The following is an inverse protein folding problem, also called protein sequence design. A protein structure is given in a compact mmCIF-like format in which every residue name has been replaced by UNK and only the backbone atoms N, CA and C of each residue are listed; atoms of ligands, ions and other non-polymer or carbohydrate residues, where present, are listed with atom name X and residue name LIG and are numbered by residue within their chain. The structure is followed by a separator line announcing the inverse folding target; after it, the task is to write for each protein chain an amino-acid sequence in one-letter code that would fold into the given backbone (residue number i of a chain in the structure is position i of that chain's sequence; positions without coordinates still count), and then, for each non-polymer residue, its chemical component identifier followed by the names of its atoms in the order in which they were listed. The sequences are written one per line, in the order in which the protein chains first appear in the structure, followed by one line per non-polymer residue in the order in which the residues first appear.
data_IF_903580649477
#
_entry.id   IF_903580649477
#
_cell.length_a   1.000
_cell.length_b   1.000
_cell.length_c   1.000
_cell.angle_alpha   90.00
_cell.angle_beta   90.00
_cell.angle_gamma   90.00
#
_symmetry.space_group_name_H-M   'P 1'
#
loop_
_entity.id
_entity.type
_entity.pdbx_description
1 polymer ?
#
# COMPACT_ATOMS: atom_id res chain seq x y z
N UNK A 1 -9.81 15.09 8.73
CA UNK A 1 -9.84 14.26 7.36
C UNK A 1 -8.40 14.73 7.00
N UNK A 2 -7.57 13.21 6.57
CA UNK A 2 -6.29 13.70 6.03
C UNK A 2 -6.41 14.25 4.78
N UNK A 3 -5.06 14.27 4.00
CA UNK A 3 -5.20 14.76 2.09
C UNK A 3 -5.20 13.33 1.47
N UNK A 4 -4.71 12.24 2.04
CA UNK A 4 -4.94 10.74 1.76
C UNK A 4 -5.89 10.68 1.41
N UNK A 5 -7.57 11.22 2.30
CA UNK A 5 -8.85 10.73 2.22
C UNK A 5 -9.18 11.31 1.51
N UNK A 6 -8.80 12.87 1.41
CA UNK A 6 -9.66 13.65 0.23
C UNK A 6 -9.27 12.85 -0.81
N UNK A 7 -7.75 13.15 -1.05
CA UNK A 7 -7.57 12.46 -2.95
C UNK A 7 -8.36 11.29 -3.07
N UNK A 8 -8.45 10.39 -1.95
CA UNK A 8 -9.22 8.97 -2.41
C UNK A 8 -10.62 9.41 -2.71
N UNK A 9 -11.31 10.21 -1.78
CA UNK A 9 -12.03 11.24 -2.53
C UNK A 9 -12.63 11.67 -3.54
N UNK A 10 -11.40 11.97 -4.25
CA UNK A 10 -11.79 13.20 -5.37
C UNK A 10 -11.66 12.30 -6.54
N UNK A 11 -11.36 10.42 -6.53
CA UNK A 11 -11.15 9.94 -7.36
C UNK A 11 -12.37 9.28 -7.77
N UNK A 12 -12.79 9.88 -9.04
CA UNK A 12 -14.38 9.51 -9.41
C UNK A 12 -14.83 8.06 -10.03
N UNK A 13 -13.19 7.65 -10.80
CA UNK A 13 -13.67 5.71 -11.38
C UNK A 13 -12.82 4.96 -10.32
N UNK A 14 -13.78 4.31 -9.94
CA UNK A 14 -13.09 3.63 -8.96
C UNK A 14 -12.15 2.35 -9.55
N UNK A 15 -11.86 2.02 -10.55
CA UNK A 15 -11.36 1.35 -11.30
C UNK A 15 -9.89 2.09 -11.14
N UNK A 16 -9.63 2.74 -10.66
CA UNK A 16 -8.08 3.69 -11.05
C UNK A 16 -7.61 3.22 -9.53
N UNK A 17 -8.51 2.68 -8.58
CA UNK A 17 -8.36 2.37 -7.24
C UNK A 17 -8.19 0.86 -7.15
N UNK A 18 -6.60 0.62 -6.52
CA UNK A 18 -6.57 -1.34 -6.71
C UNK A 18 -6.37 -1.42 -5.03
N UNK A 19 -6.91 -2.27 -4.19
CA UNK A 19 -6.64 -3.28 -3.32
C UNK A 19 -5.85 -4.31 -3.41
N UNK A 20 -4.67 -4.61 -2.69
CA UNK A 20 -3.65 -5.78 -2.48
C UNK A 20 -4.59 -6.50 -1.12
N UNK A 21 -4.91 -8.02 -1.79
CA UNK A 21 -4.99 -8.74 -0.77
C UNK A 21 -4.23 -8.75 0.81
N UNK A 22 -3.13 -8.21 1.05
CA UNK A 22 -2.31 -7.67 1.66
C UNK A 22 -3.07 -6.57 2.79
N UNK A 23 -3.58 -5.48 2.30
CA UNK A 23 -4.11 -4.58 2.54
C UNK A 23 -5.73 -4.92 2.92
N UNK A 24 -6.09 -5.60 1.92
CA UNK A 24 -7.40 -6.20 2.58
C UNK A 24 -7.88 -7.04 3.99
N UNK A 25 -6.15 -7.74 3.89
CA UNK A 25 -5.86 -8.57 5.31
C UNK A 25 -5.97 -7.32 6.68
N UNK A 26 -5.46 -6.46 6.66
CA UNK A 26 -5.00 -5.41 7.69
C UNK A 26 -6.40 -4.82 7.88
N UNK A 27 -6.97 -4.18 6.91
CA UNK A 27 -7.94 -3.87 6.75
C UNK A 27 -9.49 -4.61 7.89
N UNK A 28 -9.22 -5.93 7.28
CA UNK A 28 -10.56 -6.51 7.95
C UNK A 28 -9.83 -7.01 9.49
N UNK A 29 -8.69 -6.83 9.76
CA UNK A 29 -7.94 -7.04 10.78
C UNK A 29 -8.26 -5.88 11.97
N UNK A 30 -8.37 -4.87 11.77
CA UNK A 30 -8.65 -3.60 11.85
C UNK A 30 -9.78 -2.96 12.55
N UNK A 31 -11.01 -4.16 11.88
CA UNK A 31 -12.51 -4.02 12.37
C UNK A 31 -12.69 -4.85 13.83
N UNK A 32 -13.73 -4.39 14.79
CA UNK A 32 -14.31 -4.77 15.98
C UNK A 32 -15.12 -5.93 16.43
N UNK A 33 -15.51 -6.14 14.77
CA UNK A 33 -17.04 -7.55 14.12
C UNK A 33 -16.82 -8.22 13.34
N UNK A 34 -17.29 -9.57 13.54
CA UNK A 34 -17.33 -10.03 12.55
C UNK A 34 -18.86 -9.35 11.55
N UNK A 35 -19.89 -8.83 11.92
CA UNK A 35 -20.55 -7.73 11.21
C UNK A 35 -19.66 -6.28 10.66
N UNK A 36 -19.44 -5.77 11.05
CA UNK A 36 -18.28 -4.87 10.52
C UNK A 36 -17.47 -5.59 9.49
N UNK A 37 -16.55 -6.47 9.78
CA UNK A 37 -15.44 -7.03 8.40
C UNK A 37 -16.50 -7.24 7.21
N UNK A 38 -17.94 -7.97 7.38
CA UNK A 38 -18.55 -8.09 6.56
C UNK A 38 -19.08 -7.46 5.19
N UNK A 39 -19.32 -5.68 6.32
CA UNK A 39 -19.74 -5.10 5.16
C UNK A 39 -18.28 -4.43 4.68
N UNK A 40 -17.16 -3.86 5.71
CA UNK A 40 -15.88 -3.02 4.98
C UNK A 40 -15.59 -4.47 3.73
N UNK A 41 -15.62 -5.93 3.81
CA UNK A 41 -15.15 -6.75 2.83
C UNK A 41 -16.29 -6.42 1.61
N UNK A 42 -17.46 -6.46 1.98
CA UNK A 42 -18.42 -6.69 0.61
C UNK A 42 -18.17 -4.83 -0.28
N UNK A 43 -18.14 -3.53 0.57
CA UNK A 43 -16.99 -2.43 -0.12
C UNK A 43 -16.20 -2.45 -0.55
N UNK A 44 -15.02 -3.36 0.35
CA UNK A 44 -13.70 -3.24 -0.97
C UNK A 44 -14.16 -4.22 -1.75
N UNK A 45 -14.70 -4.95 -2.55
CA UNK A 45 -14.59 -6.23 -3.32
C UNK A 45 -15.63 -5.16 -4.72
N UNK A 46 -15.78 -3.92 -4.44
CA UNK A 46 -16.68 -3.38 -5.56
C UNK A 46 -15.18 -2.22 -6.61
N UNK A 47 -13.91 -2.64 -5.55
CA UNK A 47 -12.26 -2.05 -6.03
C UNK A 47 -12.00 -3.64 -6.99
N UNK A 48 -11.28 -3.18 -7.62
CA UNK A 48 -9.99 -4.17 -8.21
C UNK A 48 -9.31 -5.18 -7.41
N UNK A 49 -9.36 -6.05 -7.20
CA UNK A 49 -8.37 -6.82 -5.89
C UNK A 49 -7.14 -7.79 -6.14
N UNK A 50 -6.27 -7.16 -6.33
CA UNK A 50 -5.06 -7.40 -6.57
C UNK A 50 -4.31 -8.72 -5.95
N UNK A 51 -3.67 -9.51 -5.95
CA UNK A 51 -2.67 -10.60 -5.22
C UNK A 51 -1.38 -10.46 -5.11
N UNK A 52 -0.68 -9.80 -3.71
CA UNK A 52 0.02 -8.90 -4.08
C UNK A 52 1.39 -9.78 -3.64
N UNK A 53 1.28 -11.22 -3.04
CA UNK A 53 2.36 -12.03 -2.51
C UNK A 53 2.53 -13.46 -3.47
N UNK A 54 3.34 -13.57 -4.08
CA UNK A 54 3.81 -14.50 -5.20
C UNK A 54 5.26 -14.63 -5.44
N UNK A 55 5.49 -15.88 -5.77
CA UNK A 55 7.38 -15.95 -6.05
C UNK A 55 8.10 -14.90 -6.10
N UNK A 56 7.67 -14.22 -6.88
CA UNK A 56 8.19 -12.97 -7.97
C UNK A 56 8.39 -12.56 -7.19
N UNK A 57 7.48 -11.76 -6.30
CA UNK A 57 7.24 -10.29 -5.46
C UNK A 57 8.02 -11.19 -4.36
N UNK A 58 8.26 -12.16 -3.51
CA UNK A 58 8.42 -12.53 -2.37
C UNK A 58 10.17 -12.31 -2.61
N UNK A 59 10.67 -12.92 -4.01
CA UNK A 59 11.78 -12.67 -3.88
C UNK A 59 12.65 -11.55 -4.11
N UNK A 60 11.58 -10.51 -4.81
CA UNK A 60 12.24 -9.11 -4.59
C UNK A 60 11.93 -8.35 -3.84
N UNK A 61 11.18 -8.36 -2.94
CA UNK A 61 11.10 -8.15 -1.71
C UNK A 61 12.22 -8.41 -0.75
N UNK A 62 12.30 -9.90 -1.07
CA UNK A 62 13.79 -9.85 0.06
C UNK A 62 15.43 -9.37 -0.63
N UNK A 63 15.22 -9.37 -1.58
CA UNK A 63 16.38 -8.52 -2.60
C UNK A 63 16.08 -6.90 -2.03
N UNK A 64 15.10 -6.21 -1.73
CA UNK A 64 14.86 -4.89 -1.64
C UNK A 64 15.21 -4.43 -0.36
N UNK A 65 14.51 -5.70 0.77
CA UNK A 65 15.28 -5.45 2.24
C UNK A 65 16.37 -5.84 2.43
N UNK A 66 16.95 -6.75 1.46
CA UNK A 66 18.77 -6.63 1.44
C UNK A 66 19.59 -5.06 1.41
N UNK A 67 19.00 -4.46 0.20
CA UNK A 67 18.99 -3.36 -0.30
C UNK A 67 19.09 -2.32 0.75
N UNK A 68 17.88 -2.19 1.23
CA UNK A 68 17.65 -0.69 2.21
C UNK A 68 18.33 -1.39 3.73
N UNK A 69 18.95 -2.78 4.04
CA UNK A 69 19.68 -3.20 5.24
C UNK A 69 21.02 -2.70 4.65
N UNK A 70 21.63 -2.95 3.86
CA UNK A 70 23.01 -2.33 2.87
C UNK A 70 23.71 -1.54 3.56
N UNK A 71 22.19 -0.18 3.29
CA UNK A 71 22.64 1.26 3.48
C UNK A 71 22.49 1.62 5.19
N UNK A 72 21.95 0.47 5.65
CA UNK A 72 21.80 0.96 7.41
C UNK A 72 20.52 0.94 7.62
N UNK A 73 19.47 1.18 6.62
CA UNK A 73 18.00 1.09 6.69
C UNK A 73 16.94 -0.03 7.20
N UNK A 74 16.46 -0.40 7.94
CA UNK A 74 15.21 -1.34 8.26
C UNK A 74 13.92 -0.99 8.34
N UNK A 75 13.48 -1.58 7.14
CA UNK A 75 11.68 -1.57 7.22
C UNK A 75 11.08 -2.64 8.23
N UNK A 76 10.46 -2.29 9.05
CA UNK A 76 10.44 -2.84 10.12
C UNK A 76 8.91 -4.07 9.98
N UNK A 77 8.52 -3.70 9.31
CA UNK A 77 6.91 -4.89 8.40
C UNK A 77 7.44 -5.19 7.32
N UNK A 78 7.28 -6.74 7.73
CA UNK A 78 7.29 -7.50 6.36
C UNK A 78 6.12 -6.98 4.67
N UNK A 79 4.75 -6.67 5.48
CA UNK A 79 4.10 -6.20 4.82
C UNK A 79 4.07 -4.98 4.35
N UNK A 80 4.90 -3.78 4.75
CA UNK A 80 5.26 -2.72 4.11
C UNK A 80 6.46 -2.96 2.92
N UNK A 81 6.96 -3.88 2.88
CA UNK A 81 8.21 -4.32 2.13
C UNK A 81 7.63 -4.94 0.51
N UNK A 82 6.24 -6.00 1.32
CA UNK A 82 5.68 -6.62 -0.02
C UNK A 82 5.19 -5.27 -0.67
N UNK A 83 3.84 -4.49 -0.13
CA UNK A 83 3.07 -3.58 -1.06
C UNK A 83 4.03 -2.88 -1.78
N UNK A 84 4.88 -2.10 -1.25
CA UNK A 84 5.79 -1.16 -1.96
C UNK A 84 6.53 -1.88 -3.27
N UNK A 85 6.90 -3.34 -3.23
CA UNK A 85 8.01 -3.88 -3.52
C UNK A 85 6.58 -4.68 -5.18
N UNK A 86 5.45 -4.82 -4.50
CA UNK A 86 4.64 -4.81 -5.80
C UNK A 86 4.31 -3.33 -6.42
N UNK A 87 4.43 -2.30 -5.65
CA UNK A 87 3.52 -1.56 -6.40
C UNK A 87 4.95 -1.01 -7.50
N UNK A 88 6.26 -1.15 -6.88
CA UNK A 88 7.23 -1.00 -7.83
C UNK A 88 7.42 -2.05 -9.20
N UNK A 89 7.28 -3.16 -8.90
CA UNK A 89 7.27 -4.10 -9.98
C UNK A 89 6.01 -4.03 -10.82
N UNK A 90 4.68 -3.84 -10.29
CA UNK A 90 3.60 -3.41 -11.00
C UNK A 90 3.35 -2.04 -11.90
N UNK A 91 4.26 -1.30 -11.56
CA UNK A 91 4.08 0.35 -11.76
C UNK A 91 3.04 1.19 -11.42
N UNK A 92 2.78 0.51 -9.81
CA UNK A 92 1.51 1.13 -9.02
C UNK A 92 2.02 2.01 -8.37
N UNK A 93 1.43 3.36 -8.13
CA UNK A 93 1.62 4.54 -7.32
C UNK A 93 0.84 4.47 -5.71
N UNK A 94 1.71 4.39 -4.91
CA UNK A 94 1.09 3.91 -3.22
C UNK A 94 0.59 5.26 -2.90
N UNK A 95 -0.65 5.26 -2.51
CA UNK A 95 -1.75 6.53 -1.78
C UNK A 95 -1.12 5.79 -0.33
N UNK A 96 -0.35 6.56 0.40
CA UNK A 96 -0.20 6.28 1.72
C UNK A 96 0.11 7.49 2.72
N UNK A 97 0.02 7.17 4.37
CA UNK A 97 0.20 8.25 5.01
C UNK A 97 1.78 7.94 5.68
N UNK A 98 2.15 7.11 5.96
CA UNK A 98 3.22 5.84 6.51
C UNK A 98 4.58 6.00 6.03
N UNK A 99 5.55 6.75 7.01
CA UNK A 99 6.58 6.99 6.75
C UNK A 99 7.62 5.90 6.79
N UNK A 100 7.40 4.76 6.89
CA UNK A 100 7.95 3.42 6.56
C UNK A 100 7.73 3.47 5.21
N UNK A 101 7.20 4.21 4.12
CA UNK A 101 7.67 3.91 2.55
C UNK A 101 8.39 4.68 2.40
N UNK A 102 9.00 5.49 3.19
CA UNK A 102 9.97 6.74 2.17
C UNK A 102 11.41 6.33 2.16
N UNK A 103 11.59 5.15 2.38
CA UNK A 103 13.10 4.64 2.24
C UNK A 103 12.94 4.19 0.87
N UNK A 104 11.97 3.26 0.66
CA UNK A 104 11.01 2.84 -0.62
C UNK A 104 11.27 3.46 -1.76
N UNK A 105 10.80 4.71 -1.68
CA UNK A 105 10.67 5.98 -2.38
C UNK A 105 11.95 6.18 -2.73
N UNK A 106 12.99 6.97 -1.48
CA UNK A 106 13.91 7.19 -2.09
C UNK A 106 15.33 6.57 -2.37
N UNK A 107 14.70 5.18 -2.32
CA UNK A 107 16.39 4.20 -2.82
C UNK A 107 15.95 3.12 -3.56
N UNK A 108 14.37 2.96 -4.06
CA UNK A 108 14.08 1.85 -4.62
C UNK A 108 13.02 1.99 -5.67
N UNK A 109 12.17 3.17 -6.04
CA UNK A 109 12.30 3.96 -6.92
C UNK A 109 10.29 3.60 -6.98
N UNK A 110 9.79 3.84 -5.62
CA UNK A 110 8.29 3.57 -4.81
C UNK A 110 7.89 4.93 -5.65
N UNK A 111 6.86 4.72 -6.26
CA UNK A 111 5.70 5.84 -6.97
C UNK A 111 4.93 6.38 -5.38
N UNK A 112 5.16 7.71 -4.85
CA UNK A 112 4.24 8.05 -3.93
C UNK A 112 3.17 8.99 -4.46
N UNK A 113 1.62 9.07 -3.94
CA UNK A 113 1.04 9.91 -4.48
C UNK A 113 0.95 11.20 -3.74
N UNK A 114 1.63 12.07 -4.50
CA UNK A 114 1.99 13.41 -4.00
C UNK A 114 0.32 13.97 -3.30
N UNK A 115 0.14 14.10 -2.16
CA UNK A 115 -1.16 14.63 -1.21
C UNK A 115 -0.70 16.17 -1.44
N UNK A 116 -1.22 17.32 -2.07
CA UNK A 116 -0.61 18.15 -1.33
C UNK A 116 -1.62 18.65 -0.53
N UNK A 117 -1.63 19.24 1.23
CA UNK A 117 -2.50 19.58 1.79
C UNK A 117 -2.88 20.73 1.12
N UNK A 118 -4.14 20.93 0.73
CA UNK A 118 -4.79 22.20 0.39
C UNK A 118 -4.26 23.32 1.99
N UNK A 119 -2.82 24.14 1.74
CA UNK A 119 -2.30 24.58 2.62
C UNK A 119 -2.02 25.89 2.06
N UNK A 120 -3.52 26.77 2.22
CA UNK A 120 -3.58 28.07 2.78
C UNK A 120 -5.03 28.02 4.03
#
# INVERSE_FOLDING_TARGET
MTPQVEFLRSIEETSKVVIGDAILLELLQGVSSERQARRLEAALKEFPIYTMLGTRIAIAAADNYRLLRRKGITIRKTMDIIIGTFCIEEGHALLHQDRDFNPMRDHLGLQVVQTSGVGE
#
